data_IF_860138944393
#
_entry.id   IF_860138944393
#
_cell.length_a   1.000
_cell.length_b   1.000
_cell.length_c   1.000
_cell.angle_alpha   90.00
_cell.angle_beta   90.00
_cell.angle_gamma   90.00
#
_symmetry.space_group_name_H-M   'P 1'
#
loop_
_entity.id
_entity.type
_entity.pdbx_description
1 polymer ?
#
# COMPACT_ATOMS: atom_id res chain seq x y z
N UNK A 1 14.16 -9.56 6.33
CA UNK A 1 14.29 -7.99 5.62
C UNK A 1 14.99 -7.17 6.55
N UNK A 2 15.56 -6.30 6.54
CA UNK A 2 16.58 -5.68 7.32
C UNK A 2 14.87 -4.68 7.78
N UNK A 3 15.26 -3.58 8.94
CA UNK A 3 14.32 -3.21 9.42
C UNK A 3 14.01 -1.76 8.61
N UNK A 4 15.29 -1.53 8.33
CA UNK A 4 15.46 0.09 7.54
C UNK A 4 15.10 -0.63 5.92
N UNK A 5 15.34 -1.45 5.61
CA UNK A 5 14.54 -1.61 3.81
C UNK A 5 13.17 -2.08 3.90
N UNK A 6 12.56 -2.13 5.28
CA UNK A 6 11.24 -2.45 5.56
C UNK A 6 10.79 -0.74 5.67
N UNK A 7 10.79 -0.42 6.21
CA UNK A 7 10.76 1.11 6.47
C UNK A 7 10.53 1.69 5.34
N UNK A 8 11.28 1.61 4.54
CA UNK A 8 11.48 2.31 2.99
C UNK A 8 10.10 1.67 1.98
N UNK A 9 10.22 0.48 2.37
CA UNK A 9 9.09 -0.51 1.33
C UNK A 9 7.37 0.27 1.89
N UNK A 10 7.63 0.62 3.16
CA UNK A 10 6.36 0.85 3.66
C UNK A 10 6.02 2.79 3.09
N UNK A 11 7.35 3.44 3.35
CA UNK A 11 7.10 4.84 2.73
C UNK A 11 6.92 4.86 1.32
N UNK A 12 7.89 4.00 0.76
CA UNK A 12 7.42 3.83 -0.66
C UNK A 12 5.93 3.86 -0.89
N UNK A 13 5.31 2.75 -0.56
CA UNK A 13 4.19 2.29 -0.52
C UNK A 13 2.86 3.68 -0.14
N UNK A 14 3.43 3.98 0.80
CA UNK A 14 2.65 5.34 1.40
C UNK A 14 2.62 6.56 0.65
N UNK A 15 3.83 6.60 -0.35
CA UNK A 15 4.18 7.72 -0.82
C UNK A 15 2.76 7.93 -2.52
N UNK A 16 2.92 6.05 -3.19
CA UNK A 16 2.24 5.89 -4.19
C UNK A 16 1.04 5.97 -3.73
N UNK A 17 0.31 5.71 -2.44
CA UNK A 17 -1.13 5.72 -2.27
C UNK A 17 -1.51 7.07 -2.33
N UNK A 18 -0.46 7.89 -1.95
CA UNK A 18 -1.25 9.44 -1.70
C UNK A 18 -1.67 10.57 -2.95
N UNK A 19 -0.35 9.80 -3.95
CA UNK A 19 -0.91 9.97 -5.38
C UNK A 19 -2.03 10.16 -5.72
N UNK A 20 -2.91 9.40 -5.36
CA UNK A 20 -4.49 8.55 -6.02
C UNK A 20 -5.57 8.87 -4.75
N UNK A 21 -4.90 9.23 -3.64
CA UNK A 21 -5.73 10.24 -2.59
C UNK A 21 -6.26 11.04 -3.06
N UNK A 22 -7.91 11.46 -2.57
CA UNK A 22 -8.38 12.93 -2.95
C UNK A 22 -8.35 14.02 -1.90
N UNK A 23 -7.19 14.46 -2.20
CA UNK A 23 -6.35 15.50 -1.63
C UNK A 23 -4.65 15.66 -1.82
N UNK A 24 -4.41 14.56 -2.24
CA UNK A 24 -2.79 14.24 -2.56
C UNK A 24 -2.30 15.21 -3.73
N UNK A 25 -1.77 16.47 -2.96
CA UNK A 25 -0.66 17.25 -3.79
C UNK A 25 -0.75 17.38 -5.13
N UNK A 26 -1.09 16.82 -6.17
CA UNK A 26 -1.14 16.89 -7.89
C UNK A 26 -2.06 16.88 -8.49
N UNK A 27 -2.95 18.21 -8.24
CA UNK A 27 -4.09 18.31 -9.18
C UNK A 27 -3.31 18.57 -10.74
N UNK A 28 -3.20 17.31 -11.09
CA UNK A 28 -2.58 17.29 -12.24
C UNK A 28 -3.34 15.85 -12.85
N UNK A 29 -4.00 15.94 -13.99
CA UNK A 29 -4.98 14.96 -14.63
C UNK A 29 -3.57 13.65 -15.06
N UNK A 30 -4.18 12.81 -14.17
CA UNK A 30 -3.20 11.49 -14.40
C UNK A 30 -3.06 11.33 -15.23
N UNK A 31 -2.55 11.30 -16.75
CA UNK A 31 -2.70 9.95 -17.66
C UNK A 31 -3.35 8.74 -16.87
N UNK A 32 -3.87 8.00 -18.51
CA UNK A 32 -4.57 6.65 -18.10
C UNK A 32 -3.44 5.72 -18.04
N UNK A 33 -1.96 5.81 -18.68
CA UNK A 33 -0.99 4.91 -19.02
C UNK A 33 -0.44 4.75 -17.33
N UNK A 34 0.03 6.25 -17.24
CA UNK A 34 0.22 6.28 -15.81
C UNK A 34 -0.29 5.84 -14.73
N UNK A 35 -1.58 5.54 -14.60
CA UNK A 35 -2.51 5.42 -13.97
C UNK A 35 -2.37 3.69 -13.87
N UNK A 36 -2.20 3.51 -14.96
CA UNK A 36 -2.12 1.73 -14.85
C UNK A 36 -1.02 1.24 -14.29
N UNK A 37 0.77 2.09 -14.61
CA UNK A 37 1.65 1.80 -13.94
C UNK A 37 1.77 2.04 -12.67
N UNK A 38 0.69 3.28 -12.20
CA UNK A 38 0.98 2.92 -10.52
C UNK A 38 0.21 1.88 -9.89
N UNK A 39 -1.36 1.77 -10.40
CA UNK A 39 -2.00 0.70 -9.52
C UNK A 39 -1.18 -0.67 -9.95
N UNK A 40 -0.22 -0.66 -10.59
CA UNK A 40 0.57 -2.32 -11.02
C UNK A 40 1.36 -2.18 -9.67
N UNK A 41 2.26 -0.83 -9.33
CA UNK A 41 3.12 -1.00 -8.46
C UNK A 41 2.62 -0.91 -6.72
N UNK A 42 1.51 -0.34 -6.66
CA UNK A 42 0.97 -0.55 -5.67
C UNK A 42 0.77 -2.19 -5.14
N UNK A 43 -0.01 -2.70 -6.09
CA UNK A 43 -0.66 -4.20 -5.71
C UNK A 43 0.65 -4.96 -5.85
N UNK A 44 1.84 -4.47 -6.28
CA UNK A 44 3.05 -5.23 -6.17
C UNK A 44 3.48 -5.08 -4.83
N UNK A 45 3.46 -3.43 -4.71
CA UNK A 45 4.38 -3.19 -3.37
C UNK A 45 3.10 -4.28 -1.86
N UNK A 46 1.98 -3.90 -2.24
CA UNK A 46 1.10 -4.78 -1.27
C UNK A 46 1.07 -6.15 -1.21
N UNK A 47 1.68 -7.18 -2.20
CA UNK A 47 1.78 -8.33 -2.04
C UNK A 47 3.32 -8.62 -1.15
N UNK A 48 4.13 -7.75 -1.82
CA UNK A 48 5.76 -8.04 -1.09
C UNK A 48 5.57 -7.41 0.23
N UNK A 49 5.03 -6.84 0.53
CA UNK A 49 4.60 -6.45 2.11
C UNK A 49 3.47 -6.95 2.88
N UNK A 50 2.72 -7.81 2.37
CA UNK A 50 1.84 -8.61 3.19
C UNK A 50 2.14 -9.44 4.05
N UNK A 51 2.70 -10.25 3.82
CA UNK A 51 3.62 -11.41 4.67
C UNK A 51 4.77 -10.78 5.62
N UNK A 52 4.99 -9.51 5.57
CA UNK A 52 6.01 -9.08 6.39
C UNK A 52 5.28 -8.77 7.89
N UNK A 53 6.29 -8.63 8.77
CA UNK A 53 6.31 -8.13 9.96
C UNK A 53 7.11 -7.29 10.70
N UNK A 54 6.83 -6.29 10.72
CA UNK A 54 7.53 -4.79 11.68
C UNK A 54 8.45 -5.48 12.98
N UNK A 55 9.21 -4.51 12.92
CA UNK A 55 10.55 -5.18 14.18
C UNK A 55 9.97 -4.52 15.58
N UNK A 56 9.49 -3.39 15.54
CA UNK A 56 8.43 -2.90 16.45
C UNK A 56 6.93 -2.69 16.50
N UNK A 57 6.45 -2.67 17.68
CA UNK A 57 4.41 -2.08 17.44
C UNK A 57 4.50 -1.33 16.68
N UNK A 58 4.68 -0.44 16.61
CA UNK A 58 5.22 1.25 15.47
C UNK A 58 4.84 0.70 14.09
N UNK A 59 6.15 0.16 14.24
CA UNK A 59 6.48 -0.25 12.42
C UNK A 59 5.43 -1.20 11.98
N UNK A 60 5.38 -1.92 12.92
CA UNK A 60 4.45 -2.93 12.38
C UNK A 60 2.85 -2.39 11.98
N UNK A 61 2.18 -1.88 13.01
CA UNK A 61 1.20 -1.04 13.19
C UNK A 61 1.17 0.08 11.63
N UNK A 62 2.34 0.94 11.35
CA UNK A 62 3.04 1.65 10.12
C UNK A 62 2.42 0.75 8.79
N UNK A 63 2.62 -0.72 8.75
CA UNK A 63 2.56 -1.71 8.12
C UNK A 63 1.37 -2.23 7.62
N UNK A 64 0.63 -2.24 8.73
CA UNK A 64 -1.12 -2.70 8.39
C UNK A 64 -1.27 -1.61 8.24
N UNK A 65 -1.41 -0.28 8.28
CA UNK A 65 -1.69 1.06 8.00
C UNK A 65 -1.72 1.04 6.50
N UNK A 66 -0.53 0.79 6.35
CA UNK A 66 0.08 0.81 4.37
C UNK A 66 -0.61 0.00 3.47
N UNK A 67 -0.48 -1.07 3.82
CA UNK A 67 -1.21 -2.58 3.53
C UNK A 67 -3.37 -2.04 3.38
N UNK A 68 -3.82 -1.27 4.00
CA UNK A 68 -4.98 -1.33 4.04
C UNK A 68 -5.40 -0.03 3.25
N UNK A 69 -4.53 1.13 3.63
CA UNK A 69 -4.53 2.32 1.86
C UNK A 69 -4.32 2.02 0.79
N UNK A 70 -3.63 0.86 1.04
CA UNK A 70 -3.17 0.54 -0.76
C UNK A 70 -4.33 -0.19 -1.32
N UNK A 71 -4.97 -1.25 -0.34
CA UNK A 71 -6.07 -2.09 -0.52
C UNK A 71 -7.45 -1.05 -1.01
N UNK A 72 -7.41 0.34 -0.20
CA UNK A 72 -8.42 1.60 -0.50
C UNK A 72 -7.84 2.08 -1.96
N UNK A 73 -6.85 2.49 -2.53
CA UNK A 73 -6.97 3.10 -3.59
C UNK A 73 -6.56 1.73 -4.66
N UNK A 74 -6.53 0.84 -4.55
CA UNK A 74 -6.11 -0.75 -5.71
C UNK A 74 -7.63 -0.01 -6.50
N UNK A 75 -7.49 -1.05 -7.84
CA UNK A 75 -8.80 -0.77 -8.77
C UNK A 75 -8.90 -2.18 -8.66
N UNK A 76 -7.86 -2.94 -8.53
CA UNK A 76 -8.47 -4.30 -8.84
C UNK A 76 -9.45 -5.11 -7.36
N UNK A 77 -10.03 -5.36 -8.21
CA UNK A 77 -11.67 -5.89 -7.06
C UNK A 77 -11.37 -7.26 -6.87
N UNK A 78 -10.25 -7.83 -6.34
CA UNK A 78 -10.33 -9.25 -6.31
C UNK A 78 -10.92 -9.88 -5.37
N UNK A 79 -11.62 -11.20 -5.13
CA UNK A 79 -12.54 -11.08 -3.50
C UNK A 79 -11.37 -11.56 -2.52
N UNK A 80 -10.07 -12.03 -2.83
CA UNK A 80 -9.36 -12.39 -1.92
C UNK A 80 -8.65 -11.12 -1.41
N UNK A 81 -8.54 -9.89 -1.87
CA UNK A 81 -8.59 -8.32 -1.20
C UNK A 81 -8.79 -8.47 -0.18
N UNK A 82 -10.51 -8.73 -0.13
CA UNK A 82 -11.14 -8.23 1.52
C UNK A 82 -10.60 -9.61 2.66
N UNK A 83 -10.89 -10.46 2.21
CA UNK A 83 -10.20 -11.59 3.12
C UNK A 83 -8.60 -11.11 3.55
N UNK A 84 -7.96 -10.84 2.56
CA UNK A 84 -6.38 -9.86 2.79
C UNK A 84 -6.30 -8.84 4.11
N UNK A 85 -7.21 -7.70 4.16
CA UNK A 85 -7.81 -6.50 4.34
C UNK A 85 -8.38 -7.24 5.66
N UNK A 86 -9.34 -8.10 5.74
CA UNK A 86 -9.71 -8.53 7.29
C UNK A 86 -8.39 -9.32 8.37
N UNK A 87 -7.83 -9.73 7.84
CA UNK A 87 -6.66 -10.68 7.86
C UNK A 87 -5.72 -9.32 8.32
N UNK A 88 -5.38 -8.24 8.18
CA UNK A 88 -4.82 -7.17 8.70
C UNK A 88 -5.23 -6.53 9.77
N UNK A 89 -6.50 -6.49 9.73
CA UNK A 89 -7.08 -5.74 10.80
C UNK A 89 -7.23 -5.87 12.03
N UNK A 90 -7.31 -7.88 11.94
CA UNK A 90 -6.61 -8.87 13.17
C UNK A 90 -5.42 -9.21 13.85
N UNK A 91 -4.21 -7.67 12.96
CA UNK A 91 -3.40 -8.66 13.16
C UNK A 91 -2.94 -7.02 14.76
#
# INVERSE_FOLDING_TARGET
MDAVILQENIEGLLNLVRMLLPGGGSAGCVYLDDLSVLQRSIHKQINDLYSQRGKTPEQDATLCLAILQGYNVSMYANPEDEDRKRSVLQR
#
